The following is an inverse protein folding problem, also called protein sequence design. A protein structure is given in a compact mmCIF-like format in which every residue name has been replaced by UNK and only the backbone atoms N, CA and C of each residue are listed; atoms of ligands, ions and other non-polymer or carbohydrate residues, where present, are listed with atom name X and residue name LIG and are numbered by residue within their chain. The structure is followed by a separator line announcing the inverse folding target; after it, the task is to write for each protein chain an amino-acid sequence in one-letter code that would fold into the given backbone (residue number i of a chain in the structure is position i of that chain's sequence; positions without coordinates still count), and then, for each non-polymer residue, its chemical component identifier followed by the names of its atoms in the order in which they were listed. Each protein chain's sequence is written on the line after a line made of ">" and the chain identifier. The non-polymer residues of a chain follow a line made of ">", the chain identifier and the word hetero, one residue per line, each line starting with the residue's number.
data_IF_131663255893
#
_entry.id   IF_131663255893
#
_cell.length_a   1.000
_cell.length_b   1.000
_cell.length_c   1.000
_cell.angle_alpha   90.00
_cell.angle_beta   90.00
_cell.angle_gamma   90.00
#
_symmetry.space_group_name_H-M   'P 1'
#
loop_
_entity.id
_entity.type
_entity.pdbx_description
1 polymer ?
#
# COMPACT_ATOMS: atom_id res chain seq x y z
N UNK A 1 44.91 -64.36 24.02
CA UNK A 1 44.02 -63.74 23.41
C UNK A 1 43.70 -61.98 23.36
N UNK A 2 43.08 -62.07 22.30
CA UNK A 2 43.21 -60.83 22.01
C UNK A 2 41.54 -60.30 21.71
N UNK A 3 41.79 -59.43 23.03
CA UNK A 3 40.18 -58.46 23.17
C UNK A 3 39.96 -57.63 21.80
N UNK A 4 38.87 -58.25 20.64
CA UNK A 4 38.21 -57.28 19.67
C UNK A 4 37.80 -55.91 20.49
N UNK A 5 37.46 -54.36 20.29
CA UNK A 5 36.59 -53.80 21.32
C UNK A 5 35.38 -53.47 19.59
N UNK A 6 34.79 -53.99 19.96
CA UNK A 6 33.83 -53.17 18.68
C UNK A 6 33.24 -51.88 19.31
N UNK A 7 33.83 -50.48 18.18
CA UNK A 7 33.55 -49.06 18.46
C UNK A 7 32.35 -48.61 17.56
N UNK A 8 30.73 -49.07 18.16
CA UNK A 8 29.62 -48.48 17.08
C UNK A 8 29.59 -47.10 17.09
N UNK A 9 29.84 -46.70 15.86
CA UNK A 9 29.74 -45.50 14.90
C UNK A 9 28.12 -44.88 15.14
N UNK A 10 27.78 -44.49 16.22
CA UNK A 10 26.03 -43.94 16.14
C UNK A 10 26.35 -42.81 14.97
N UNK A 11 25.71 -42.85 14.03
CA UNK A 11 25.42 -41.64 13.05
C UNK A 11 24.24 -40.78 13.47
N UNK A 12 24.17 -39.56 13.80
CA UNK A 12 23.65 -39.06 14.34
C UNK A 12 23.12 -38.13 13.02
N UNK A 13 22.04 -38.37 12.24
CA UNK A 13 21.95 -37.77 11.27
C UNK A 13 20.81 -36.20 11.74
N UNK A 14 21.69 -35.16 11.37
CA UNK A 14 21.26 -33.68 11.55
C UNK A 14 20.29 -33.61 10.78
N UNK A 15 19.04 -33.72 10.78
CA UNK A 15 17.81 -33.13 10.23
C UNK A 15 17.50 -31.82 9.83
N UNK A 16 18.46 -31.09 8.83
CA UNK A 16 18.32 -29.97 8.94
C UNK A 16 17.20 -29.14 8.32
N UNK A 17 16.09 -29.37 9.18
CA UNK A 17 15.06 -28.45 8.53
C UNK A 17 15.27 -27.16 8.24
N UNK A 18 15.21 -27.18 6.63
CA UNK A 18 15.84 -25.91 5.94
C UNK A 18 14.20 -25.40 6.13
N UNK A 19 14.06 -24.42 7.44
CA UNK A 19 13.02 -23.32 6.36
C UNK A 19 13.18 -22.08 5.46
N UNK A 20 12.14 -22.73 4.62
CA UNK A 20 12.55 -21.93 3.35
C UNK A 20 11.62 -20.45 3.96
N UNK A 21 12.78 -19.80 4.46
CA UNK A 21 12.05 -18.16 4.27
C UNK A 21 11.62 -18.18 3.23
N UNK A 22 10.00 -17.54 3.50
CA UNK A 22 9.75 -17.20 2.12
C UNK A 22 9.80 -15.75 2.11
N UNK A 23 10.35 -15.30 1.03
CA UNK A 23 11.38 -13.97 0.88
C UNK A 23 10.47 -13.08 0.07
N UNK A 24 8.87 -13.37 0.05
CA UNK A 24 7.81 -12.22 -0.70
C UNK A 24 7.70 -11.67 0.20
N UNK A 25 8.26 -10.68 1.27
CA UNK A 25 7.50 -9.74 1.86
C UNK A 25 6.72 -8.29 1.37
N UNK A 26 6.91 -8.31 0.08
CA UNK A 26 6.37 -7.59 -0.93
C UNK A 26 5.17 -7.30 -0.39
N UNK A 27 4.06 -6.27 -0.29
CA UNK A 27 2.78 -5.70 -0.39
C UNK A 27 2.18 -4.90 -1.13
N UNK A 28 1.64 -5.61 -2.21
CA UNK A 28 1.63 -4.52 -3.70
C UNK A 28 0.82 -3.81 -3.10
N UNK A 29 0.66 -2.56 -2.88
CA UNK A 29 0.37 -1.58 -2.58
C UNK A 29 -0.46 -0.79 -3.48
N UNK A 30 -0.27 -0.82 -4.76
CA UNK A 30 -1.19 -0.41 -5.78
C UNK A 30 -0.09 0.93 -6.45
N UNK A 31 -0.69 1.88 -7.54
CA UNK A 31 -0.53 3.04 -7.74
C UNK A 31 -0.33 3.83 -6.16
N UNK A 32 0.55 4.97 -6.44
CA UNK A 32 1.04 5.89 -5.39
C UNK A 32 0.54 7.21 -5.60
N UNK A 33 0.12 7.84 -4.38
CA UNK A 33 0.12 9.30 -4.93
C UNK A 33 0.33 10.03 -3.58
N UNK A 34 0.61 10.94 -3.65
CA UNK A 34 -0.15 12.09 -2.43
C UNK A 34 -1.14 12.84 -2.40
N UNK A 35 -1.83 13.10 -1.43
CA UNK A 35 -3.53 14.07 -1.55
C UNK A 35 -3.29 14.79 -0.61
N UNK A 36 -2.98 16.34 -1.08
CA UNK A 36 -2.78 17.43 -0.72
C UNK A 36 -3.96 18.24 0.08
N UNK A 37 -4.22 18.32 0.75
CA UNK A 37 -5.00 19.51 1.28
C UNK A 37 -4.67 20.93 0.86
N UNK A 38 -5.62 21.57 0.40
CA UNK A 38 -5.18 22.92 -0.62
C UNK A 38 -6.65 24.23 -0.04
N UNK A 39 -5.86 25.28 0.30
CA UNK A 39 -6.89 25.97 0.49
C UNK A 39 -7.73 26.92 -0.65
N UNK A 40 -7.09 26.31 -1.72
CA UNK A 40 -7.90 27.08 -3.53
C UNK A 40 -7.21 26.24 -3.92
N UNK A 41 -8.26 25.56 -4.62
CA UNK A 41 -8.23 24.55 -5.92
C UNK A 41 -7.74 25.03 -7.64
N UNK A 42 -8.43 26.08 -7.77
CA UNK A 42 -7.85 26.86 -8.61
C UNK A 42 -6.44 27.34 -8.79
N UNK A 43 -6.02 28.25 -7.90
CA UNK A 43 -4.65 28.70 -7.49
C UNK A 43 -3.82 27.48 -7.38
N UNK A 44 -3.77 26.03 -7.16
CA UNK A 44 -3.23 24.94 -7.00
C UNK A 44 -3.23 24.51 -8.01
N UNK A 45 -3.90 24.15 -8.93
CA UNK A 45 -4.22 23.62 -9.89
C UNK A 45 -3.51 24.38 -11.26
N UNK A 46 -3.58 25.84 -10.91
CA UNK A 46 -2.53 27.09 -12.07
C UNK A 46 -0.79 26.83 -11.77
N UNK A 47 -0.71 26.51 -10.56
CA UNK A 47 0.80 26.15 -9.84
C UNK A 47 1.11 25.14 -10.42
N UNK A 48 0.41 23.67 -10.36
CA UNK A 48 1.02 22.52 -10.64
C UNK A 48 1.05 22.27 -12.28
N UNK A 49 0.52 22.64 -12.98
CA UNK A 49 0.31 22.90 -14.65
C UNK A 49 1.58 23.93 -14.80
N UNK A 50 1.80 24.78 -14.00
CA UNK A 50 3.53 25.40 -14.27
C UNK A 50 4.74 24.70 -14.06
N UNK A 51 4.51 23.67 -13.57
CA UNK A 51 5.46 22.49 -13.07
C UNK A 51 4.94 21.34 -14.16
N UNK A 52 4.48 21.27 -15.38
CA UNK A 52 4.35 20.67 -15.95
C UNK A 52 3.15 19.14 -15.46
N UNK A 53 2.40 19.38 -14.70
CA UNK A 53 1.32 18.83 -14.55
C UNK A 53 0.01 18.59 -15.36
N UNK A 54 -0.63 17.75 -15.40
CA UNK A 54 -2.12 17.78 -16.32
C UNK A 54 -2.62 16.93 -15.38
N UNK A 55 -4.39 17.93 -15.76
CA UNK A 55 -5.90 16.95 -14.73
C UNK A 55 -6.03 15.79 -15.25
N UNK A 56 -5.62 14.96 -14.36
CA UNK A 56 -5.80 12.92 -15.07
C UNK A 56 -7.41 12.92 -14.68
N UNK A 57 -7.99 13.33 -13.66
CA UNK A 57 -9.50 12.67 -12.84
C UNK A 57 -9.45 14.57 -11.88
N UNK A 58 -10.42 13.65 -11.46
CA UNK A 58 -11.41 14.80 -10.39
C UNK A 58 -12.26 16.16 -10.99
N UNK A 59 -12.93 16.53 -10.20
CA UNK A 59 -13.71 17.94 -10.99
C UNK A 59 -13.29 19.27 -10.00
N UNK A 60 -13.81 20.22 -10.34
CA UNK A 60 -13.53 21.35 -9.92
C UNK A 60 -15.01 21.86 -8.90
N UNK A 61 -16.26 21.17 -9.26
CA UNK A 61 -17.42 21.00 -8.47
C UNK A 61 -17.64 20.31 -7.61
N UNK A 62 -16.73 18.87 -7.33
CA UNK A 62 -16.32 18.07 -6.38
C UNK A 62 -15.01 18.40 -5.51
N UNK A 63 -15.05 19.33 -5.26
CA UNK A 63 -13.19 20.17 -4.90
C UNK A 63 -12.43 19.41 -4.50
N UNK A 64 -12.09 18.49 -5.56
CA UNK A 64 -11.07 18.03 -5.78
C UNK A 64 -10.60 17.62 -7.13
N UNK A 65 -8.97 17.22 -7.68
CA UNK A 65 -8.59 17.02 -8.51
C UNK A 65 -7.04 15.99 -8.77
N UNK A 66 -7.20 15.18 -9.38
CA UNK A 66 -5.80 14.11 -9.84
C UNK A 66 -5.25 14.84 -10.75
N UNK A 67 -3.71 15.38 -10.10
CA UNK A 67 -2.89 16.17 -11.14
C UNK A 67 -2.39 14.86 -11.64
N UNK A 68 -1.68 14.63 -12.85
CA UNK A 68 -0.40 13.90 -13.33
C UNK A 68 0.73 14.44 -14.12
N UNK A 69 2.37 13.79 -13.45
CA UNK A 69 3.38 14.31 -14.51
C UNK A 69 4.30 13.37 -14.88
N UNK A 70 4.19 12.15 -15.65
CA UNK A 70 5.06 11.07 -16.30
C UNK A 70 4.37 10.58 -15.57
N UNK A 71 4.91 9.76 -14.44
CA UNK A 71 4.75 8.60 -13.13
C UNK A 71 4.18 9.32 -12.11
N UNK A 72 4.45 10.48 -12.28
CA UNK A 72 4.04 11.72 -10.35
C UNK A 72 2.92 11.76 -10.32
N UNK A 73 1.61 11.25 -9.63
CA UNK A 73 0.78 11.32 -9.55
C UNK A 73 0.33 12.36 -7.95
N UNK A 74 -0.66 13.08 -7.98
CA UNK A 74 -1.09 13.98 -6.99
C UNK A 74 -2.50 14.34 -7.25
N UNK A 75 -2.97 14.16 -5.93
CA UNK A 75 -4.25 14.71 -5.84
C UNK A 75 -4.38 15.61 -4.91
N UNK A 76 -5.31 17.01 -5.34
CA UNK A 76 -5.04 18.58 -4.75
C UNK A 76 -7.05 18.13 -4.31
N UNK A 77 -6.99 18.25 -2.63
CA UNK A 77 -7.97 18.70 -2.66
C UNK A 77 -8.42 19.68 -1.10
N UNK A 78 -9.89 20.40 -1.97
CA UNK A 78 -10.14 21.73 -1.03
C UNK A 78 -10.95 21.38 0.01
N UNK A 79 -10.81 21.52 1.51
CA UNK A 79 -11.85 21.54 2.40
C UNK A 79 -12.23 20.01 2.55
N UNK A 80 -11.56 18.99 2.67
CA UNK A 80 -11.81 17.03 2.39
C UNK A 80 -11.28 16.99 3.89
N UNK A 81 -10.20 17.22 4.08
CA UNK A 81 -9.54 16.44 5.24
C UNK A 81 -8.25 17.77 5.61
N UNK A 82 -7.89 17.30 6.67
CA UNK A 82 -6.95 18.06 7.33
C UNK A 82 -5.64 17.01 7.00
N UNK A 83 -4.63 18.28 6.79
CA UNK A 83 -3.16 17.52 6.54
C UNK A 83 -2.63 17.27 5.38
N UNK A 84 -1.81 16.47 4.83
CA UNK A 84 -1.45 15.16 3.47
C UNK A 84 -1.62 13.91 3.99
N UNK A 85 -1.99 13.26 3.18
CA UNK A 85 -2.27 11.68 3.51
C UNK A 85 -1.67 11.00 1.88
N UNK A 86 -0.24 10.36 2.16
CA UNK A 86 0.16 9.08 1.33
C UNK A 86 -0.99 8.10 0.69
N UNK A 87 -1.37 8.05 -0.60
CA UNK A 87 -2.27 7.34 -1.04
C UNK A 87 -2.08 6.13 -1.78
N UNK A 88 -2.27 4.98 -1.39
CA UNK A 88 -1.97 3.82 -2.58
C UNK A 88 -3.80 3.64 -2.86
N UNK A 89 -3.60 3.01 -4.33
CA UNK A 89 -4.80 2.26 -4.84
C UNK A 89 -4.12 1.01 -5.45
N UNK A 90 -4.71 -0.63 -4.25
CA UNK A 90 -4.53 -1.85 -5.07
C UNK A 90 -5.78 -1.87 -6.60
N UNK A 91 -4.83 -2.43 -7.09
CA UNK A 91 -5.22 -3.21 -8.45
C UNK A 91 -5.81 -2.12 -9.46
N UNK A 92 -4.89 -0.95 -9.32
CA UNK A 92 -4.74 0.39 -10.24
C UNK A 92 -3.02 0.45 -10.87
N UNK A 93 -2.83 0.73 -11.62
CA UNK A 93 -1.36 1.72 -12.06
C UNK A 93 -1.47 2.59 -12.01
N UNK A 94 -0.36 4.01 -12.53
CA UNK A 94 0.08 5.28 -12.34
C UNK A 94 -1.00 5.98 -13.40
N UNK A 95 -1.69 4.92 -14.11
CA UNK A 95 -2.47 5.85 -15.48
C UNK A 95 -4.20 4.94 -14.82
N UNK A 96 -4.39 5.01 -13.72
CA UNK A 96 -5.83 4.55 -12.96
C UNK A 96 -6.26 3.40 -13.98
N UNK A 97 -5.34 2.64 -14.98
CA UNK A 97 -5.96 1.07 -15.30
C UNK A 97 -5.43 0.39 -14.41
N UNK A 98 -6.84 -0.52 -14.53
CA UNK A 98 -6.89 -2.12 -14.22
C UNK A 98 -5.41 -3.28 -14.19
N UNK A 99 -5.12 -3.39 -12.99
CA UNK A 99 -3.50 -4.59 -13.07
C UNK A 99 -4.19 -5.27 -12.44
N UNK A 100 -4.09 -6.78 -13.30
CA UNK A 100 -4.25 -8.02 -12.49
C UNK A 100 -3.34 -8.62 -12.49
N UNK A 101 -2.97 -10.10 -11.51
CA UNK A 101 -3.45 -10.22 -10.07
C UNK A 101 -3.04 -8.57 -9.33
N UNK A 102 -4.05 -8.44 -8.47
CA UNK A 102 -3.94 -7.44 -6.88
C UNK A 102 -4.00 -7.60 -6.14
N UNK A 103 -3.77 -7.57 -5.23
CA UNK A 103 -4.00 -7.85 -3.79
C UNK A 103 -5.13 -6.81 -2.91
N UNK A 104 -6.38 -7.73 -2.93
CA UNK A 104 -7.49 -7.30 -2.18
C UNK A 104 -7.12 -6.02 -1.02
N UNK A 105 -7.96 -5.04 -0.60
CA UNK A 105 -7.30 -4.02 0.48
C UNK A 105 -7.68 -4.71 1.77
N UNK A 106 -8.66 -5.37 2.05
CA UNK A 106 -9.20 -6.57 3.02
C UNK A 106 -7.76 -7.24 3.47
N UNK A 107 -6.77 -8.09 2.02
CA UNK A 107 -5.68 -9.13 2.60
C UNK A 107 -4.48 -8.02 2.87
N UNK A 108 -4.77 -6.96 2.07
CA UNK A 108 -3.67 -5.69 2.66
C UNK A 108 -3.92 -5.26 4.42
N UNK A 109 -5.25 -5.54 4.74
CA UNK A 109 -5.57 -5.26 5.82
C UNK A 109 -5.17 -6.79 6.87
N UNK A 110 -5.74 -7.76 6.56
CA UNK A 110 -4.66 -8.67 7.39
C UNK A 110 -3.65 -9.20 7.42
N UNK A 111 -2.48 -9.06 6.69
CA UNK A 111 -1.38 -8.39 6.75
C UNK A 111 -0.97 -7.21 7.59
N UNK A 112 -1.28 -6.30 7.48
CA UNK A 112 -0.88 -5.13 8.65
C UNK A 112 -1.60 -5.56 9.73
N UNK A 113 -2.59 -6.09 10.21
CA UNK A 113 -2.99 -6.41 11.47
C UNK A 113 -2.21 -7.77 12.40
N UNK A 114 -1.49 -8.46 11.08
CA UNK A 114 -0.96 -9.96 11.68
C UNK A 114 0.94 -9.30 12.27
N UNK A 115 1.01 -7.96 11.37
CA UNK A 115 2.57 -7.18 11.86
C UNK A 115 2.09 -6.01 12.75
N UNK A 116 0.95 -6.39 13.88
CA UNK A 116 0.54 -5.42 14.78
C UNK A 116 0.58 -3.91 14.23
N UNK A 117 0.12 -3.53 12.82
CA UNK A 117 -0.05 -2.30 12.60
C UNK A 117 -1.61 -1.68 13.35
N UNK A 118 -1.39 -0.97 13.95
CA UNK A 118 -3.07 -0.16 14.50
C UNK A 118 -3.54 0.51 12.89
N UNK A 119 -4.66 -0.40 12.84
CA UNK A 119 -5.68 0.75 12.41
C UNK A 119 -6.44 1.84 12.35
N UNK A 120 -6.56 3.55 11.70
CA UNK A 120 -7.43 4.05 12.23
C UNK A 120 -8.86 3.63 11.64
N UNK A 121 -9.06 3.19 10.20
CA UNK A 121 -10.21 2.96 9.86
C UNK A 121 -9.75 1.24 9.17
N UNK A 122 -11.19 0.44 9.12
CA UNK A 122 -11.14 -0.75 8.43
C UNK A 122 -11.74 -0.89 7.28
N UNK A 123 -11.51 -1.79 6.63
CA UNK A 123 -12.52 -2.43 4.93
C UNK A 123 -13.19 -3.32 5.91
N UNK A 124 -14.73 -3.45 5.75
CA UNK A 124 -16.12 -4.82 5.90
C UNK A 124 -15.58 -5.85 5.28
N UNK A 125 -15.01 -6.86 6.07
CA UNK A 125 -14.00 -8.18 5.45
C UNK A 125 -15.09 -8.81 4.73
N UNK A 126 -16.33 -8.46 5.18
CA UNK A 126 -17.80 -9.35 4.93
C UNK A 126 -18.36 -8.98 3.11
N UNK A 127 -17.63 -7.64 3.28
CA UNK A 127 -17.77 -7.33 1.86
C UNK A 127 -17.31 -7.37 0.57
N UNK A 128 -17.03 -7.39 -0.73
CA UNK A 128 -16.27 -7.28 -2.09
C UNK A 128 -16.53 -5.97 -2.95
N UNK A 129 -15.41 -5.58 -3.69
CA UNK A 129 -14.67 -4.33 -4.81
C UNK A 129 -14.68 -3.70 -3.34
N UNK A 130 -15.20 -2.39 -4.11
CA UNK A 130 -14.72 -0.91 -3.42
C UNK A 130 -14.30 -1.00 -2.20
N UNK A 131 -13.61 -0.59 -1.72
CA UNK A 131 -13.12 0.01 -0.09
C UNK A 131 -12.16 0.10 0.48
N UNK A 132 -11.10 0.78 1.86
CA UNK A 132 -10.04 1.30 2.10
C UNK A 132 -10.07 1.24 3.47
N UNK A 133 -8.78 1.88 4.31
CA UNK A 133 -8.42 1.48 5.59
C UNK A 133 -7.04 2.60 5.87
N UNK A 134 -7.31 3.15 6.60
CA UNK A 134 -6.59 4.13 7.01
C UNK A 134 -5.68 3.70 7.88
N UNK A 135 -4.42 4.44 8.24
CA UNK A 135 -3.88 4.44 9.29
C UNK A 135 -2.07 5.14 9.37
N UNK A 136 -1.39 5.26 10.66
CA UNK A 136 -0.11 6.06 10.69
C UNK A 136 1.00 5.56 10.61
N UNK A 137 1.43 6.22 10.01
CA UNK A 137 2.91 5.28 10.66
C UNK A 137 3.39 6.19 11.72
N UNK A 138 4.78 5.47 12.55
CA UNK A 138 5.46 5.94 13.79
C UNK A 138 5.70 7.55 13.98
N UNK A 139 5.41 8.69 13.16
CA UNK A 139 5.81 10.13 13.09
C UNK A 139 4.14 10.76 12.97
N UNK A 140 2.98 9.63 12.34
CA UNK A 140 2.17 10.30 12.52
C UNK A 140 1.47 10.58 11.01
N UNK A 141 2.47 10.86 10.18
CA UNK A 141 2.14 10.65 8.93
C UNK A 141 0.61 9.83 7.88
N UNK A 142 -0.54 10.39 7.80
CA UNK A 142 -1.53 9.85 7.59
C UNK A 142 -1.67 9.25 6.10
N UNK A 143 -1.82 7.40 5.97
CA UNK A 143 -1.42 6.54 4.83
C UNK A 143 -3.03 6.03 4.83
N UNK A 144 -3.57 6.09 3.42
CA UNK A 144 -4.86 5.82 2.94
C UNK A 144 -4.43 4.50 1.63
N UNK A 145 -5.16 3.23 2.03
CA UNK A 145 -5.14 2.50 1.18
C UNK A 145 -6.43 2.03 0.84
N UNK A 146 -6.94 2.78 -0.66
CA UNK A 146 -7.91 2.86 -1.31
C UNK A 146 -8.42 2.08 -2.97
N UNK A 147 -9.30 1.24 -2.21
CA UNK A 147 -9.19 0.18 -3.83
C UNK A 147 -10.67 0.52 -3.95
N UNK A 148 -10.90 0.91 -5.71
CA UNK A 148 -11.75 1.37 -6.45
C UNK A 148 -12.27 0.27 -7.41
N UNK A 149 -12.12 -0.89 -6.98
CA UNK A 149 -13.05 -1.92 -7.67
C UNK A 149 -12.63 -3.54 -6.62
#
# INVERSE_FOLDING_TARGET
>A
MKKLGFILLMSISLNTFSQKMNTDTKLPLGAFSVSLNVKDLQKSKEFYEKLGFSQMGGDMKHHYLIMKNGTTIIGIFQGMFEGNILTFNPGWDENAKEVNPFTDVRDIQKKLKSDQIKLNTEADEKTKGPAYLEFTDPDGNKILIDQHR
#
